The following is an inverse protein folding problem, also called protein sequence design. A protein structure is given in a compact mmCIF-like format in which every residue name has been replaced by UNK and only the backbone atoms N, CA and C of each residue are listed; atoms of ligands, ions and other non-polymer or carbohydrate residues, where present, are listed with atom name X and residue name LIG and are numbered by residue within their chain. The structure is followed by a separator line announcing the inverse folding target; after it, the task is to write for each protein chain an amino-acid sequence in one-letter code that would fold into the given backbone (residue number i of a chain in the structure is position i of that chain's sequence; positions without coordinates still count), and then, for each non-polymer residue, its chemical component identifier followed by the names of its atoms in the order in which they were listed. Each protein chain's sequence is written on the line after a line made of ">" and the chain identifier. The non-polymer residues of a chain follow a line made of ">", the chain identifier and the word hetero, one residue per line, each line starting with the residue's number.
data_IF_624488577824
#
_entry.id   IF_624488577824
#
_cell.length_a   1.000
_cell.length_b   1.000
_cell.length_c   1.000
_cell.angle_alpha   90.00
_cell.angle_beta   90.00
_cell.angle_gamma   90.00
#
_symmetry.space_group_name_H-M   'P 1'
#
loop_
_entity.id
_entity.type
_entity.pdbx_description
1 polymer ?
#
# COMPACT_ATOMS: atom_id res chain seq x y z
N UNK A 1 16.37 -7.99 -7.62
CA UNK A 1 15.07 -8.04 -7.95
C UNK A 1 13.77 -8.83 -6.91
N UNK A 2 12.75 -8.27 -7.27
CA UNK A 2 11.83 -8.62 -5.98
C UNK A 2 11.75 -10.09 -6.70
N UNK A 3 11.57 -11.36 -5.32
CA UNK A 3 11.46 -12.63 -5.91
C UNK A 3 9.94 -12.85 -5.20
N UNK A 4 9.22 -12.72 -6.40
CA UNK A 4 7.49 -13.00 -5.81
C UNK A 4 7.52 -14.74 -5.58
N UNK A 5 7.64 -15.54 -6.23
CA UNK A 5 7.95 -17.04 -5.32
C UNK A 5 8.16 -16.92 -3.95
N UNK A 6 9.28 -16.06 -3.49
CA UNK A 6 9.37 -15.95 -2.00
C UNK A 6 8.65 -15.32 -1.28
N UNK A 7 8.20 -14.27 -1.84
CA UNK A 7 6.93 -13.58 -1.10
C UNK A 7 5.66 -14.03 -0.96
N UNK A 8 5.45 -15.15 -1.77
CA UNK A 8 4.28 -15.42 -1.69
C UNK A 8 4.13 -17.11 -1.12
N UNK A 9 5.07 -17.71 -1.04
CA UNK A 9 5.69 -18.84 0.01
C UNK A 9 5.68 -18.20 1.22
N UNK A 10 6.39 -17.47 1.73
CA UNK A 10 6.11 -16.59 3.15
C UNK A 10 4.21 -16.10 3.49
N UNK A 11 3.65 -15.75 2.30
CA UNK A 11 2.34 -14.92 2.67
C UNK A 11 1.88 -16.53 3.17
N UNK A 12 1.75 -17.41 2.19
CA UNK A 12 0.79 -18.81 2.84
C UNK A 12 1.53 -19.32 4.17
N UNK A 13 2.66 -19.07 4.29
CA UNK A 13 3.18 -19.88 5.83
C UNK A 13 2.70 -18.52 6.66
N UNK A 14 2.74 -17.61 6.58
CA UNK A 14 1.93 -16.69 7.68
C UNK A 14 0.36 -16.53 7.95
N UNK A 15 -0.55 -17.27 6.65
CA UNK A 15 -1.86 -17.75 6.64
C UNK A 15 -2.09 -18.76 7.41
N UNK A 16 -1.89 -19.74 7.03
CA UNK A 16 -1.52 -20.98 7.90
C UNK A 16 -1.23 -21.54 8.95
N UNK A 17 -0.41 -20.07 9.66
CA UNK A 17 0.32 -19.84 11.82
C UNK A 17 -1.29 -18.90 12.32
N UNK A 18 -1.59 -18.06 11.51
CA UNK A 18 -1.58 -16.61 11.99
C UNK A 18 -2.59 -15.95 10.70
N UNK A 19 -3.93 -17.35 10.43
CA UNK A 19 -4.92 -16.50 9.45
C UNK A 19 -5.52 -14.47 9.97
N UNK A 20 -5.49 -14.42 11.13
CA UNK A 20 -6.12 -13.29 11.55
C UNK A 20 -4.80 -11.58 11.02
N UNK A 21 -3.38 -12.42 11.08
CA UNK A 21 -2.72 -11.20 11.38
C UNK A 21 -2.67 -10.33 10.12
N UNK A 22 -3.15 -8.88 10.28
CA UNK A 22 -2.63 -8.43 8.32
C UNK A 22 -1.32 -8.32 7.77
N UNK A 23 -0.64 -8.80 6.72
CA UNK A 23 0.33 -8.46 6.20
C UNK A 23 0.29 -7.76 4.96
N UNK A 24 0.94 -6.66 4.87
CA UNK A 24 1.58 -5.58 4.21
C UNK A 24 2.69 -5.85 2.87
N UNK A 25 2.32 -5.92 2.01
CA UNK A 25 4.07 -6.11 1.24
C UNK A 25 3.92 -5.03 0.37
N UNK A 26 5.50 -4.98 0.00
CA UNK A 26 6.42 -3.74 -0.25
C UNK A 26 6.50 -4.13 -1.75
N UNK A 27 5.77 -3.83 -3.21
CA UNK A 27 6.47 -4.69 -4.65
C UNK A 27 6.59 -3.04 -5.49
N UNK A 28 8.03 -3.37 -6.33
CA UNK A 28 8.05 -2.01 -7.06
C UNK A 28 6.93 -1.36 -7.79
N UNK A 29 6.22 -2.42 -8.50
CA UNK A 29 5.01 -1.42 -8.76
C UNK A 29 3.78 -2.33 -8.81
N UNK A 30 2.75 -2.12 -9.61
CA UNK A 30 1.90 -2.51 -9.50
C UNK A 30 1.14 -4.07 -10.31
N UNK A 31 1.98 -4.45 -10.69
CA UNK A 31 2.10 -5.78 -11.53
C UNK A 31 1.59 -6.65 -11.45
N UNK A 32 2.08 -6.89 -10.27
CA UNK A 32 1.80 -8.15 -9.28
C UNK A 32 0.71 -8.23 -8.38
N UNK A 33 0.26 -7.04 -7.72
CA UNK A 33 -0.71 -6.83 -7.01
C UNK A 33 -1.71 -7.82 -6.72
N UNK A 34 -2.50 -8.69 -8.00
CA UNK A 34 -3.57 -9.50 -7.59
C UNK A 34 -2.66 -10.91 -7.27
N UNK A 35 -1.73 -11.20 -7.59
CA UNK A 35 -0.97 -12.61 -7.43
C UNK A 35 -0.89 -12.80 -5.84
N UNK A 36 -0.26 -11.42 -5.32
CA UNK A 36 -0.04 -11.16 -4.00
C UNK A 36 -1.39 -11.23 -2.92
N UNK A 37 -1.97 -10.97 -3.84
CA UNK A 37 -3.40 -10.63 -2.84
C UNK A 37 -3.95 -11.99 -2.43
N UNK A 38 -3.75 -12.63 -3.86
CA UNK A 38 -4.52 -14.32 -4.04
C UNK A 38 -3.30 -15.00 -3.14
N UNK A 39 -2.15 -14.69 -2.65
CA UNK A 39 -1.30 -15.19 -1.63
C UNK A 39 -1.77 -15.12 -0.60
N UNK A 40 -2.26 -13.91 0.06
CA UNK A 40 -2.86 -13.44 1.28
C UNK A 40 -2.20 -12.65 1.82
N UNK A 41 -1.96 -11.79 0.98
CA UNK A 41 -1.52 -10.41 1.11
C UNK A 41 -2.21 -9.34 1.57
N UNK A 42 -2.67 -8.45 2.72
CA UNK A 42 -3.75 -7.94 2.88
C UNK A 42 -3.09 -6.33 2.76
N UNK A 43 -2.74 -6.14 2.23
CA UNK A 43 -2.68 -5.01 1.50
C UNK A 43 -0.96 -5.13 0.58
N UNK A 44 -0.98 -4.63 -0.78
CA UNK A 44 0.18 -4.52 -1.57
C UNK A 44 0.74 -2.97 -1.60
N UNK A 45 1.85 -2.40 -1.66
CA UNK A 45 2.23 -1.32 -1.47
C UNK A 45 3.38 -1.01 -2.37
N UNK A 46 2.58 -0.29 -3.76
CA UNK A 46 3.80 0.34 -4.80
C UNK A 46 4.57 0.89 -4.82
N UNK A 47 5.96 1.27 -4.60
CA UNK A 47 6.77 2.08 -4.79
C UNK A 47 6.70 3.14 -5.34
N UNK A 48 6.69 3.09 -6.64
CA UNK A 48 6.92 3.46 -8.04
C UNK A 48 5.70 5.21 -7.55
N UNK A 49 4.58 4.31 -7.17
CA UNK A 49 3.27 4.98 -7.32
C UNK A 49 3.84 5.83 -5.93
N UNK A 50 4.05 5.12 -4.56
CA UNK A 50 4.27 5.69 -3.45
C UNK A 50 4.90 6.77 -3.42
N UNK A 51 6.54 6.93 -3.87
CA UNK A 51 7.60 7.42 -4.53
C UNK A 51 7.19 8.88 -5.60
N UNK A 52 6.08 8.63 -6.67
CA UNK A 52 5.43 9.50 -7.22
C UNK A 52 4.71 10.48 -6.26
N UNK A 53 3.60 9.86 -5.50
CA UNK A 53 2.32 10.58 -4.94
C UNK A 53 3.12 11.87 -3.72
N UNK A 54 4.23 11.06 -3.26
CA UNK A 54 5.64 12.32 -2.29
C UNK A 54 6.14 13.48 -3.20
N UNK A 55 6.62 13.29 -4.49
CA UNK A 55 7.00 13.88 -5.12
C UNK A 55 5.97 15.36 -5.54
N UNK A 56 4.89 14.43 -6.14
CA UNK A 56 3.52 15.53 -5.87
C UNK A 56 3.51 16.57 -4.94
N UNK A 57 2.93 15.74 -3.99
CA UNK A 57 2.96 16.32 -2.31
C UNK A 57 3.97 17.31 -2.07
N UNK A 58 5.86 16.91 -2.28
CA UNK A 58 6.46 17.97 -2.47
C UNK A 58 6.27 19.31 -2.84
N UNK A 59 6.02 19.01 -4.92
CA UNK A 59 6.04 19.81 -5.48
C UNK A 59 4.23 21.09 -4.95
N UNK A 60 3.55 20.02 -4.54
CA UNK A 60 2.08 21.76 -4.19
C UNK A 60 2.87 22.20 -2.90
N UNK A 61 3.65 21.26 -2.00
CA UNK A 61 4.45 22.41 -1.06
C UNK A 61 5.52 23.43 -1.71
N UNK A 62 6.11 23.36 -2.72
CA UNK A 62 6.99 24.12 -3.22
C UNK A 62 6.05 25.61 -3.86
N UNK A 63 4.58 25.44 -4.70
CA UNK A 63 4.32 26.53 -4.92
C UNK A 63 2.71 27.13 -3.81
N UNK A 64 3.16 26.79 -2.27
CA UNK A 64 2.79 27.66 -1.34
C UNK A 64 1.52 26.77 -0.92
N UNK A 65 1.21 25.54 -1.47
CA UNK A 65 0.14 24.75 -0.64
C UNK A 65 0.48 24.06 1.08
N UNK A 66 -0.06 24.51 1.64
CA UNK A 66 0.79 23.85 3.11
C UNK A 66 0.67 22.34 3.22
N UNK A 67 1.43 22.16 3.60
CA UNK A 67 2.36 20.57 3.43
C UNK A 67 0.87 19.18 4.18
N UNK A 68 0.40 20.03 4.90
CA UNK A 68 -1.03 19.57 5.54
C UNK A 68 -1.89 19.05 4.24
N UNK A 69 -2.19 19.88 3.71
CA UNK A 69 -3.03 19.98 2.31
C UNK A 69 -2.65 18.89 1.60
N UNK A 70 -1.31 19.24 0.58
CA UNK A 70 -1.05 18.39 0.17
C UNK A 70 -0.90 17.42 0.51
N UNK A 71 -0.53 16.25 2.02
CA UNK A 71 -0.75 14.79 2.27
C UNK A 71 -1.94 14.79 2.37
N UNK A 72 -3.43 15.79 2.48
CA UNK A 72 -4.58 15.00 2.50
C UNK A 72 -4.97 14.97 0.70
N UNK A 73 -4.34 15.45 -0.02
CA UNK A 73 -4.41 14.89 -1.50
C UNK A 73 -3.40 13.34 -1.70
N UNK A 74 -2.23 13.24 -0.59
CA UNK A 74 -2.05 11.65 -0.60
C UNK A 74 -3.06 10.77 -0.08
N UNK A 75 -3.14 11.64 1.09
CA UNK A 75 -4.55 10.16 1.81
C UNK A 75 -5.51 9.67 0.40
N UNK A 76 -6.44 10.68 -0.32
CA UNK A 76 -7.22 10.70 -1.31
C UNK A 76 -6.98 9.65 -2.17
N UNK A 77 -5.72 9.81 -2.37
CA UNK A 77 -5.04 8.81 -3.98
C UNK A 77 -4.87 7.90 -3.10
N UNK A 78 -4.44 7.43 -1.99
CA UNK A 78 -4.17 6.31 -1.64
C UNK A 78 -5.42 5.81 -1.30
N UNK A 79 -6.60 6.17 -0.82
CA UNK A 79 -7.66 6.21 -0.41
C UNK A 79 -8.93 5.25 -1.69
N UNK A 80 -8.18 5.90 -2.68
CA UNK A 80 -9.21 5.74 -3.95
C UNK A 80 -8.37 4.12 -4.26
N UNK A 81 -7.12 3.99 -4.71
CA UNK A 81 -5.94 2.82 -4.96
C UNK A 81 -6.08 1.25 -3.98
N UNK A 82 -6.71 1.79 -2.46
CA UNK A 82 -6.20 0.52 -1.49
C UNK A 82 -7.81 0.18 -0.51
N UNK A 83 -8.56 0.19 -1.75
CA UNK A 83 -9.96 0.25 -1.17
C UNK A 83 -9.82 -1.09 0.62
N UNK A 84 -9.17 -1.73 0.60
CA UNK A 84 -9.12 -1.98 1.82
C UNK A 84 -8.48 -1.76 3.29
N UNK A 85 -7.70 -0.63 3.33
CA UNK A 85 -7.04 0.64 4.32
C UNK A 85 -8.70 0.99 4.54
N UNK A 86 -9.46 1.34 3.56
CA UNK A 86 -10.76 1.95 3.65
C UNK A 86 -11.48 1.36 5.44
N UNK A 87 -11.34 0.18 5.06
CA UNK A 87 -12.51 -0.67 6.16
C UNK A 87 -11.50 -0.48 7.08
N UNK A 88 -9.58 -0.60 7.44
CA UNK A 88 -9.17 -0.61 8.60
C UNK A 88 -8.91 0.47 9.09
N UNK A 89 -9.04 1.99 8.48
CA UNK A 89 -9.11 2.96 9.22
C UNK A 89 -10.57 3.08 9.69
N UNK A 90 -11.56 2.31 9.08
CA UNK A 90 -12.97 3.06 10.13
C UNK A 90 -13.41 2.01 11.04
N UNK A 91 -12.81 1.15 11.76
CA UNK A 91 -12.77 0.73 13.08
C UNK A 91 -11.92 1.63 14.17
N UNK A 92 -12.56 2.28 14.32
CA UNK A 92 -12.27 2.43 16.07
C UNK A 92 -12.07 0.85 16.92
N UNK A 93 -11.22 0.67 17.66
CA UNK A 93 -10.89 -0.29 18.65
C UNK A 93 -11.74 0.75 20.01
#
# INVERSE_FOLDING_TARGET
>A
YPDIPSAERVLRLVRSLRPDVPVIVRAPDDSQMRQLKEAGATEVIPEVLEGSLMIAAETLAQIGIPVERAMTHVRAARAERYASLRDYYRKPG
#
